data_IF_574630198625
#
_entry.id   IF_574630198625
#
_cell.length_a   1.000
_cell.length_b   1.000
_cell.length_c   1.000
_cell.angle_alpha   90.00
_cell.angle_beta   90.00
_cell.angle_gamma   90.00
#
_symmetry.space_group_name_H-M   'P 1'
#
loop_
_entity.id
_entity.type
_entity.pdbx_description
1 polymer ?
#
# COMPACT_ATOMS: atom_id res chain seq x y z
N UNK A 1 13.39 -72.24 -2.35
CA UNK A 1 12.79 -70.87 -1.46
C UNK A 1 12.81 -69.77 -2.19
N UNK A 2 11.89 -69.19 -2.65
CA UNK A 2 11.34 -68.01 -3.22
C UNK A 2 11.70 -66.72 -2.42
N UNK A 3 12.18 -65.91 -3.07
CA UNK A 3 12.46 -64.64 -2.27
C UNK A 3 12.73 -63.39 -3.20
N UNK A 4 12.19 -62.48 -2.46
CA UNK A 4 12.46 -61.31 -3.08
C UNK A 4 13.35 -60.15 -2.25
N UNK A 5 13.67 -59.17 -2.76
CA UNK A 5 15.02 -58.19 -2.27
C UNK A 5 14.30 -56.87 -3.06
N UNK A 6 14.40 -55.85 -2.18
CA UNK A 6 15.04 -54.14 -2.73
C UNK A 6 15.76 -53.67 -2.20
N UNK A 7 15.91 -53.12 -3.68
CA UNK A 7 17.77 -51.86 -3.38
C UNK A 7 16.62 -50.80 -3.83
N UNK A 8 16.36 -49.77 -2.96
CA UNK A 8 15.63 -48.61 -2.95
C UNK A 8 16.28 -47.16 -3.90
N UNK A 9 17.72 -47.54 -3.60
CA UNK A 9 18.88 -46.57 -4.12
C UNK A 9 19.16 -47.10 -5.76
N UNK A 10 18.89 -48.25 -5.83
CA UNK A 10 19.38 -48.95 -7.17
C UNK A 10 21.56 -48.99 -6.76
N UNK A 11 22.15 -49.08 -5.75
CA UNK A 11 23.20 -48.95 -5.40
C UNK A 11 23.80 -50.45 -5.69
N UNK A 12 22.86 -51.31 -6.11
CA UNK A 12 23.64 -52.60 -5.75
C UNK A 12 23.79 -53.74 -4.44
N UNK A 13 23.40 -52.82 -3.68
CA UNK A 13 22.86 -53.73 -1.93
C UNK A 13 21.40 -53.46 -2.24
N UNK A 14 21.02 -54.76 -1.13
CA UNK A 14 19.93 -55.39 -0.99
C UNK A 14 19.13 -54.09 0.59
N UNK A 15 18.45 -53.28 0.53
CA UNK A 15 17.93 -52.70 1.88
C UNK A 15 16.75 -54.08 2.55
N UNK A 16 16.22 -54.67 1.80
CA UNK A 16 14.86 -55.49 3.01
C UNK A 16 14.08 -56.82 1.77
N UNK A 17 13.93 -57.65 2.32
CA UNK A 17 13.77 -58.95 1.51
C UNK A 17 12.35 -59.19 1.95
N UNK A 18 11.21 -58.29 2.70
CA UNK A 18 10.16 -58.21 2.84
C UNK A 18 8.83 -57.83 1.61
N UNK A 19 7.91 -58.98 1.56
CA UNK A 19 7.37 -58.37 0.32
C UNK A 19 6.60 -57.50 0.08
N UNK A 20 6.00 -56.69 0.57
CA UNK A 20 5.90 -55.81 0.97
C UNK A 20 5.99 -54.15 1.65
N UNK A 21 7.11 -53.77 1.71
CA UNK A 21 7.80 -53.06 2.15
C UNK A 21 7.37 -51.33 1.85
N UNK A 22 7.37 -50.54 3.17
CA UNK A 22 7.54 -49.54 3.14
C UNK A 22 8.75 -48.22 3.48
N UNK A 23 9.46 -47.50 2.12
CA UNK A 23 9.79 -46.58 2.09
C UNK A 23 9.46 -45.12 2.17
N UNK A 24 9.87 -44.34 3.14
CA UNK A 24 9.88 -42.80 2.94
C UNK A 24 10.78 -42.04 2.14
N UNK A 25 10.38 -41.33 1.18
CA UNK A 25 11.53 -40.62 0.39
C UNK A 25 11.37 -38.82 0.58
N UNK A 26 12.52 -38.59 1.53
CA UNK A 26 11.78 -37.21 2.02
C UNK A 26 12.38 -35.78 1.58
N UNK A 27 13.25 -36.56 0.75
CA UNK A 27 14.33 -35.57 -0.24
C UNK A 27 13.78 -35.38 -2.00
N UNK A 28 13.53 -34.29 -2.13
CA UNK A 28 13.21 -34.13 -3.43
C UNK A 28 14.38 -34.23 -4.42
N UNK A 29 13.82 -35.14 -5.77
CA UNK A 29 15.04 -36.27 -6.10
C UNK A 29 13.94 -37.19 -7.12
N UNK A 30 14.80 -37.75 -8.27
CA UNK A 30 14.04 -38.91 -9.08
C UNK A 30 14.99 -40.51 -8.54
N UNK A 31 14.68 -41.49 -7.76
CA UNK A 31 14.72 -42.36 -7.20
C UNK A 31 14.59 -43.42 -8.28
N UNK A 32 15.91 -44.24 -7.99
CA UNK A 32 15.29 -45.63 -9.34
C UNK A 32 15.25 -46.98 -7.75
N UNK A 33 14.43 -47.49 -8.13
CA UNK A 33 14.43 -48.26 -6.99
C UNK A 33 13.99 -49.98 -7.87
N UNK A 34 14.74 -50.93 -7.41
CA UNK A 34 15.16 -52.32 -8.23
C UNK A 34 14.27 -53.07 -7.73
N UNK A 35 13.40 -53.87 -7.78
CA UNK A 35 12.70 -54.97 -7.52
C UNK A 35 13.38 -56.80 -7.92
N UNK A 36 14.01 -57.46 -6.68
CA UNK A 36 14.66 -58.74 -7.59
C UNK A 36 14.14 -59.93 -6.88
N UNK A 37 13.49 -61.01 -8.47
CA UNK A 37 12.63 -61.61 -7.17
C UNK A 37 13.73 -63.19 -7.70
N UNK A 38 13.88 -64.30 -7.07
CA UNK A 38 14.36 -65.50 -6.95
C UNK A 38 13.94 -66.40 -6.51
N UNK A 39 13.99 -67.63 -7.34
CA UNK A 39 13.53 -69.12 -7.28
C UNK A 39 14.41 -70.28 -7.47
N UNK A 40 14.20 -71.12 -7.36
CA UNK A 40 15.46 -72.22 -7.80
C UNK A 40 15.60 -72.28 -9.05
N UNK A 41 15.06 -71.96 -10.08
CA UNK A 41 15.49 -72.05 -11.70
C UNK A 41 16.22 -70.49 -11.88
N UNK A 42 16.27 -69.44 -11.17
CA UNK A 42 16.94 -68.34 -11.75
C UNK A 42 16.58 -66.94 -10.89
N UNK A 43 16.96 -65.81 -11.17
CA UNK A 43 16.16 -64.29 -10.93
C UNK A 43 16.04 -63.26 -11.53
N UNK A 44 15.20 -62.55 -11.80
CA UNK A 44 14.58 -61.85 -12.64
C UNK A 44 14.64 -60.06 -11.98
N UNK A 45 14.49 -59.32 -12.44
CA UNK A 45 14.52 -57.71 -11.89
C UNK A 45 13.85 -56.63 -12.39
N UNK A 46 13.40 -55.68 -12.13
CA UNK A 46 12.39 -54.53 -12.19
C UNK A 46 12.99 -53.35 -11.70
N UNK A 47 13.26 -52.10 -12.69
CA UNK A 47 13.62 -51.11 -12.00
C UNK A 47 12.11 -50.15 -12.00
N UNK A 48 11.81 -49.09 -11.16
CA UNK A 48 10.80 -48.08 -10.51
C UNK A 48 11.84 -46.64 -10.81
N UNK A 49 10.87 -45.58 -11.00
CA UNK A 49 11.45 -44.44 -10.55
C UNK A 49 10.46 -43.66 -9.97
N UNK A 50 10.53 -43.61 -8.90
CA UNK A 50 10.00 -42.37 -7.93
C UNK A 50 10.51 -41.09 -8.16
N UNK A 51 9.76 -40.16 -8.54
CA UNK A 51 10.03 -38.47 -8.90
C UNK A 51 9.42 -38.06 -7.31
N UNK A 52 10.52 -37.35 -6.44
CA UNK A 52 9.41 -37.06 -5.28
C UNK A 52 9.90 -35.44 -5.76
N UNK A 53 8.92 -34.21 -5.87
CA UNK A 53 9.11 -33.12 -6.07
C UNK A 53 9.43 -32.15 -5.09
N UNK A 54 9.75 -31.44 -5.00
CA UNK A 54 9.84 -30.00 -4.21
C UNK A 54 8.86 -29.33 -3.73
N UNK A 55 8.34 -29.38 -2.30
CA UNK A 55 7.47 -28.83 -2.01
C UNK A 55 7.16 -27.13 -2.07
N UNK A 56 6.58 -26.72 -3.34
CA UNK A 56 6.95 -25.15 -3.16
C UNK A 56 6.83 -24.25 -1.51
N UNK A 57 7.67 -23.53 -1.97
CA UNK A 57 8.02 -22.39 -0.64
C UNK A 57 6.44 -21.74 -0.82
N UNK A 58 6.17 -21.56 0.22
CA UNK A 58 4.91 -20.69 0.34
C UNK A 58 5.31 -18.62 0.18
N UNK A 59 5.11 -18.05 -0.78
CA UNK A 59 4.74 -16.61 -1.45
C UNK A 59 4.21 -16.01 -0.05
N UNK A 60 4.84 -15.45 1.02
CA UNK A 60 3.97 -14.69 1.61
C UNK A 60 3.72 -13.37 1.02
N UNK A 61 2.74 -12.09 1.13
CA UNK A 61 2.30 -10.97 0.54
C UNK A 61 3.52 -10.18 0.68
N UNK A 62 3.91 -8.98 0.43
CA UNK A 62 4.67 -7.67 0.14
C UNK A 62 3.37 -6.53 0.46
N UNK A 63 3.79 -5.74 1.11
CA UNK A 63 2.37 -4.80 1.49
C UNK A 63 3.16 -3.50 1.12
N UNK A 64 2.80 -2.67 -0.06
CA UNK A 64 3.37 -1.50 -0.59
C UNK A 64 2.42 -0.60 -1.04
N UNK A 65 2.12 1.01 -1.08
CA UNK A 65 1.53 1.81 -1.51
C UNK A 65 2.11 3.08 -1.51
N UNK A 66 1.26 4.02 -2.22
CA UNK A 66 1.66 5.65 -2.50
C UNK A 66 -0.08 5.88 -2.17
N UNK A 67 0.42 7.32 -2.11
CA UNK A 67 -0.65 8.56 -2.19
C UNK A 67 -0.34 9.62 -3.13
N UNK A 68 -1.33 10.27 -3.33
CA UNK A 68 -1.31 11.40 -4.31
C UNK A 68 -0.69 12.64 -3.23
N UNK A 69 -1.55 12.51 -2.52
CA UNK A 69 -0.47 13.83 -1.15
C UNK A 69 -0.73 13.07 -0.24
N UNK A 70 0.51 13.65 1.00
CA UNK A 70 0.58 12.90 2.20
C UNK A 70 0.42 14.45 3.35
N UNK A 71 0.20 15.45 2.69
CA UNK A 71 -0.26 16.59 3.72
C UNK A 71 -1.29 17.43 2.75
N UNK A 72 -2.09 18.29 3.64
CA UNK A 72 -3.34 19.32 3.23
C UNK A 72 -3.94 19.67 4.47
N UNK A 73 -4.54 20.56 3.99
CA UNK A 73 -6.01 21.40 5.10
C UNK A 73 -7.17 20.14 5.13
N UNK A 74 -8.25 20.18 5.94
CA UNK A 74 -9.29 19.76 6.10
C UNK A 74 -10.67 20.48 5.32
N UNK A 75 -11.53 19.65 4.70
CA UNK A 75 -11.44 18.59 4.06
C UNK A 75 -10.34 17.74 3.58
N UNK A 76 -9.41 17.04 3.35
CA UNK A 76 -8.11 16.40 2.77
C UNK A 76 -8.68 15.25 2.06
N UNK A 77 -8.84 14.90 0.99
CA UNK A 77 -8.98 14.10 0.02
C UNK A 77 -8.03 13.24 -0.72
N UNK A 78 -7.42 11.62 0.14
CA UNK A 78 -6.66 11.43 -0.15
C UNK A 78 -6.74 9.66 -0.82
N UNK A 79 -6.46 9.90 -2.37
CA UNK A 79 -6.37 8.90 -2.86
C UNK A 79 -4.95 7.70 -2.52
N UNK A 80 -5.63 6.07 -2.21
CA UNK A 80 -4.55 5.49 -2.19
C UNK A 80 -4.29 4.44 -3.22
N UNK A 81 -3.30 4.05 -3.24
CA UNK A 81 -2.59 3.05 -4.91
C UNK A 81 -1.85 2.11 -4.26
N UNK A 82 -2.63 0.74 -4.17
CA UNK A 82 -1.95 -0.83 -4.08
C UNK A 82 -0.60 -0.71 -5.20
N UNK A 83 0.34 -0.88 -4.40
CA UNK A 83 1.60 -1.32 -5.24
C UNK A 83 2.04 -3.10 -4.33
N UNK A 84 1.48 -3.74 -3.01
CA UNK A 84 1.72 -4.94 -2.87
C UNK A 84 1.98 -6.40 -4.00
N UNK A 85 2.85 -7.06 -3.53
CA UNK A 85 2.92 -7.99 -4.05
C UNK A 85 2.69 -9.47 -3.47
N UNK A 86 2.04 -10.65 -4.29
CA UNK A 86 1.36 -11.71 -3.87
C UNK A 86 0.20 -11.74 -3.11
N UNK A 87 -0.51 -10.68 -2.88
CA UNK A 87 -1.69 -10.10 -2.08
C UNK A 87 -2.98 -10.27 -3.07
N UNK A 88 -3.92 -11.00 -2.66
CA UNK A 88 -5.37 -11.70 -2.51
C UNK A 88 -6.23 -10.35 -2.09
N UNK A 89 -6.13 -10.14 -0.72
CA UNK A 89 -6.72 -9.22 0.07
C UNK A 89 -6.16 -7.78 0.26
N UNK A 90 -7.12 -7.14 0.99
CA UNK A 90 -6.43 -5.64 1.25
C UNK A 90 -7.35 -5.26 2.46
N UNK A 91 -6.71 -4.86 3.45
CA UNK A 91 -6.88 -3.88 4.68
C UNK A 91 -6.47 -2.61 4.94
N UNK A 92 -6.97 -1.43 5.03
CA UNK A 92 -6.95 -0.67 5.37
C UNK A 92 -7.56 0.31 6.46
N UNK A 93 -6.48 0.22 7.30
CA UNK A 93 -6.65 1.76 8.38
C UNK A 93 -6.42 3.11 8.27
N UNK A 94 -7.22 3.79 8.26
CA UNK A 94 -7.07 5.01 8.07
C UNK A 94 -6.49 6.04 9.29
N UNK A 95 -6.33 5.41 10.59
CA UNK A 95 -5.80 5.67 11.62
C UNK A 95 -6.61 7.07 11.98
N UNK A 96 -8.13 7.52 11.17
CA UNK A 96 -9.28 8.01 12.35
C UNK A 96 -10.38 7.03 12.73
N UNK A 97 -10.05 6.10 12.44
CA UNK A 97 -11.37 4.80 13.02
C UNK A 97 -12.13 4.69 11.80
N UNK A 98 -11.74 4.86 10.45
CA UNK A 98 -12.35 4.31 9.20
C UNK A 98 -11.74 3.03 8.59
N UNK A 99 -12.30 2.47 8.10
CA UNK A 99 -11.53 1.18 7.44
C UNK A 99 -11.85 1.10 6.12
N UNK A 100 -11.03 0.25 5.30
CA UNK A 100 -11.41 0.06 4.03
C UNK A 100 -11.04 -1.90 3.28
N UNK A 101 -11.87 -2.28 2.96
CA UNK A 101 -11.14 -3.43 2.13
C UNK A 101 -11.05 -3.49 0.52
N UNK A 102 -11.16 -2.23 -0.04
CA UNK A 102 -10.56 -2.12 -1.03
C UNK A 102 -9.25 -2.09 -1.82
N UNK A 103 -8.95 -2.40 -3.05
CA UNK A 103 -7.62 -2.33 -3.29
C UNK A 103 -7.44 -1.18 -3.76
N UNK A 104 -7.15 -0.27 -4.30
CA UNK A 104 -7.20 1.68 -4.15
C UNK A 104 -8.23 2.44 -3.65
N UNK A 105 -8.71 2.25 -2.02
CA UNK A 105 -9.65 3.61 -1.70
C UNK A 105 -9.19 4.73 -2.05
N UNK A 106 -10.66 5.77 -1.78
CA UNK A 106 -10.58 7.11 -1.46
C UNK A 106 -11.14 6.96 0.10
N UNK A 107 -10.42 8.38 0.39
CA UNK A 107 -10.87 9.02 1.54
C UNK A 107 -10.77 9.95 1.84
N UNK A 108 -11.56 9.97 2.71
CA UNK A 108 -11.39 11.90 3.44
C UNK A 108 -11.31 12.34 4.73
N UNK A 109 -10.32 12.77 4.70
CA UNK A 109 -10.09 13.47 6.40
C UNK A 109 -10.56 14.68 6.70
N UNK A 110 -11.44 14.69 7.71
CA UNK A 110 -12.66 16.23 7.98
C UNK A 110 -12.46 16.76 8.81
N UNK A 111 -11.31 16.30 9.66
CA UNK A 111 -10.49 16.74 10.73
C UNK A 111 -9.00 16.89 10.44
N UNK A 112 -8.30 18.21 11.51
CA UNK A 112 -6.90 18.26 11.37
C UNK A 112 -6.45 17.11 12.11
N UNK A 113 -5.45 16.54 12.16
CA UNK A 113 -4.65 15.53 12.61
C UNK A 113 -3.16 14.63 11.79
N UNK A 114 -2.66 14.35 12.78
CA UNK A 114 -1.61 13.95 12.09
C UNK A 114 -2.12 12.02 12.25
N UNK A 115 -2.38 11.47 11.01
CA UNK A 115 -2.63 9.76 10.75
C UNK A 115 -1.92 8.86 10.39
N UNK A 116 -1.95 8.05 10.81
CA UNK A 116 -1.17 6.74 10.61
C UNK A 116 -1.49 5.87 9.76
N UNK A 117 -1.23 6.01 8.64
CA UNK A 117 -2.69 4.89 7.78
C UNK A 117 -1.93 3.43 7.26
N UNK A 118 -2.46 2.14 7.65
CA UNK A 118 -2.00 1.30 7.59
C UNK A 118 -2.76 0.40 6.50
N UNK A 119 -1.81 0.51 5.48
CA UNK A 119 -2.22 -1.35 4.45
C UNK A 119 -2.09 -2.49 5.15
N UNK A 120 -2.82 -3.37 5.66
CA UNK A 120 -2.52 -4.95 5.60
C UNK A 120 -2.54 -5.89 4.45
N UNK A 121 -2.10 -6.23 4.12
CA UNK A 121 -1.88 -6.90 2.36
C UNK A 121 -2.17 -8.77 2.77
N UNK A 122 -2.84 -9.70 2.41
CA UNK A 122 -2.49 -10.80 2.64
C UNK A 122 -3.42 -11.35 0.97
N UNK A 123 -2.76 -12.87 1.72
CA UNK A 123 -3.23 -13.85 0.96
C UNK A 123 -3.55 -15.05 1.37
N UNK A 124 -3.46 -16.61 0.88
CA UNK A 124 -3.86 -17.68 1.46
C UNK A 124 -2.68 -18.31 2.46
N UNK A 125 -1.49 -17.57 2.22
CA UNK A 125 -0.13 -18.31 2.99
C UNK A 125 0.29 -17.44 4.18
N UNK A 126 0.04 -15.90 3.87
CA UNK A 126 0.02 -15.02 5.29
C UNK A 126 -0.35 -13.51 4.98
N UNK A 127 -0.04 -12.79 6.19
CA UNK A 127 0.05 -11.07 5.59
C UNK A 127 1.23 -10.06 6.18
N UNK A 128 1.37 -9.26 5.57
CA UNK A 128 2.34 -8.53 5.71
C UNK A 128 1.60 -6.83 5.87
N UNK A 129 2.14 -5.73 6.17
CA UNK A 129 1.74 -4.79 6.56
C UNK A 129 3.04 -3.21 6.17
N UNK A 130 2.52 -2.33 6.09
CA UNK A 130 3.18 -1.17 5.70
C UNK A 130 2.30 0.17 5.87
N UNK A 131 3.07 0.96 6.47
CA UNK A 131 2.62 2.43 6.90
C UNK A 131 2.87 3.67 6.14
N UNK A 132 2.29 4.88 6.08
CA UNK A 132 2.70 5.91 6.23
C UNK A 132 1.91 6.99 6.47
N UNK A 133 2.38 8.38 7.03
CA UNK A 133 2.16 9.54 7.84
C UNK A 133 1.04 10.11 6.85
N UNK A 134 0.06 10.69 6.86
CA UNK A 134 -1.03 12.17 6.48
C UNK A 134 -1.13 13.11 7.45
N UNK A 135 -0.55 13.96 7.30
CA UNK A 135 -0.82 15.50 8.10
C UNK A 135 -1.89 16.30 7.44
N UNK A 136 -2.85 16.20 8.21
CA UNK A 136 -4.01 16.82 8.25
C UNK A 136 -4.16 18.52 8.88
N UNK A 137 -4.42 19.86 7.83
CA UNK A 137 -3.91 21.05 9.04
C UNK A 137 -5.30 21.32 9.16
N UNK A 138 -5.26 22.71 10.02
CA UNK A 138 -7.10 23.01 10.53
C UNK A 138 -7.21 23.86 9.10
N UNK A 139 -8.00 24.48 8.46
CA UNK A 139 -8.30 25.52 8.12
C UNK A 139 -9.29 26.13 8.60
N UNK A 140 -8.67 27.08 9.04
CA UNK A 140 -9.00 28.27 10.13
C UNK A 140 -9.34 29.61 9.52
N UNK A 141 -10.61 29.89 10.22
CA UNK A 141 -10.57 31.61 9.65
C UNK A 141 -9.51 31.99 10.14
N UNK A 142 -9.78 33.67 9.10
CA UNK A 142 -8.28 34.87 9.18
C UNK A 142 -9.06 35.18 10.67
N UNK A 143 -8.15 35.87 11.13
CA UNK A 143 -8.71 36.95 12.64
C UNK A 143 -9.50 38.06 11.89
N UNK A 144 -10.83 37.55 12.46
CA UNK A 144 -12.06 38.75 12.24
C UNK A 144 -12.74 38.00 11.27
N UNK A 145 -12.62 37.14 10.75
CA UNK A 145 -13.73 35.95 9.93
C UNK A 145 -13.98 35.06 10.37
N UNK A 146 -15.41 34.59 10.25
CA UNK A 146 -15.87 33.32 10.73
C UNK A 146 -16.14 31.98 9.70
N UNK A 147 -15.90 32.38 8.41
CA UNK A 147 -15.75 31.20 7.68
C UNK A 147 -14.28 31.07 7.51
N UNK A 148 -13.52 29.61 7.39
CA UNK A 148 -12.21 29.36 6.24
C UNK A 148 -12.23 29.73 4.97
N UNK A 149 -11.14 30.29 4.82
CA UNK A 149 -10.54 30.29 2.98
C UNK A 149 -11.59 29.24 1.95
N UNK A 150 -11.64 29.30 1.28
CA UNK A 150 -12.00 28.77 -0.19
C UNK A 150 -11.02 29.21 -0.93
N UNK A 151 -11.01 27.82 -1.85
CA UNK A 151 -10.30 27.43 -3.61
C UNK A 151 -11.71 26.66 -4.29
N UNK A 152 -12.00 28.25 -4.85
CA UNK A 152 -13.30 28.20 -5.53
C UNK A 152 -13.14 27.57 -7.07
N UNK A 153 -11.93 27.32 -7.52
CA UNK A 153 -11.30 27.00 -8.77
C UNK A 153 -10.60 25.74 -8.64
N UNK A 154 -10.45 25.67 -7.78
CA UNK A 154 -9.21 23.97 -7.51
C UNK A 154 -8.13 23.66 -7.95
N UNK A 155 -7.68 25.36 -8.46
CA UNK A 155 -6.60 25.51 -8.86
C UNK A 155 -5.05 25.22 -7.76
N UNK A 156 -5.64 25.51 -6.46
CA UNK A 156 -4.58 24.94 -4.87
C UNK A 156 -4.37 26.30 -4.13
N UNK A 157 -4.56 27.54 -5.37
CA UNK A 157 -4.72 29.24 -4.12
C UNK A 157 -5.92 29.22 -4.09
N UNK A 158 -6.26 30.15 -2.94
CA UNK A 158 -7.03 30.47 -2.01
C UNK A 158 -8.04 32.03 -2.16
N UNK A 159 -8.84 32.24 -3.21
CA UNK A 159 -9.32 33.34 -3.71
C UNK A 159 -10.82 34.19 -2.55
N UNK A 160 -11.11 32.91 -2.42
CA UNK A 160 -11.94 33.63 -1.19
C UNK A 160 -11.78 33.65 0.10
N UNK A 161 -11.21 34.47 0.40
CA UNK A 161 -10.07 34.67 1.77
C UNK A 161 -11.21 34.87 3.02
N UNK A 162 -12.41 35.18 3.13
CA UNK A 162 -13.06 35.81 3.99
C UNK A 162 -14.04 34.42 4.03
N UNK A 163 -14.40 33.43 3.07
CA UNK A 163 -14.81 32.08 3.01
C UNK A 163 -16.57 32.30 2.72
N UNK A 164 -16.74 33.42 2.67
CA UNK A 164 -18.35 33.86 2.05
C UNK A 164 -18.82 33.17 0.77
N UNK A 165 -17.91 32.77 -0.10
CA UNK A 165 -18.49 32.10 -1.55
C UNK A 165 -18.58 33.10 -2.37
N UNK A 166 -17.76 34.22 -2.64
CA UNK A 166 -17.77 35.13 -3.57
C UNK A 166 -16.12 35.72 -3.22
N UNK A 167 -15.66 35.91 -4.88
CA UNK A 167 -14.56 36.23 -4.93
C UNK A 167 -14.28 37.72 -5.21
N UNK A 168 -14.19 38.13 -4.15
CA UNK A 168 -14.58 40.18 -4.48
C UNK A 168 -13.80 41.02 -3.92
N UNK A 169 -14.07 42.35 -3.65
CA UNK A 169 -13.53 43.23 -2.78
C UNK A 169 -12.71 43.07 -1.49
N UNK A 170 -13.97 42.62 -1.05
CA UNK A 170 -13.46 42.01 0.53
C UNK A 170 -12.53 41.02 0.96
N UNK A 171 -12.45 40.40 -0.28
CA UNK A 171 -11.12 39.26 0.11
C UNK A 171 -10.00 39.96 -0.05
N UNK A 172 -9.79 40.85 -1.28
CA UNK A 172 -8.62 41.89 -1.50
C UNK A 172 -8.07 42.29 0.40
N UNK A 173 -9.50 42.82 0.87
CA UNK A 173 -9.34 43.52 1.93
C UNK A 173 -8.53 42.66 3.21
N UNK A 174 -9.24 41.73 3.28
CA UNK A 174 -8.71 40.54 4.21
C UNK A 174 -7.60 40.00 3.92
N UNK A 175 -6.90 39.83 2.77
CA UNK A 175 -5.96 39.26 2.48
C UNK A 175 -5.14 40.20 2.75
N UNK A 176 -4.94 41.39 2.87
CA UNK A 176 -3.92 42.69 2.69
C UNK A 176 -4.02 42.62 4.28
N UNK A 177 -5.39 42.79 4.87
CA UNK A 177 -4.81 42.69 6.45
C UNK A 177 -4.52 41.93 7.53
N UNK A 178 -4.62 40.72 6.79
CA UNK A 178 -3.95 39.26 7.67
C UNK A 178 -2.64 38.82 6.79
N UNK A 179 -1.77 39.25 5.84
CA UNK A 179 -0.74 38.93 5.20
C UNK A 179 0.30 38.71 6.15
N UNK A 180 0.61 39.03 7.29
CA UNK A 180 1.23 38.68 8.59
C UNK A 180 0.94 37.83 8.83
N UNK A 181 -0.58 37.41 9.26
CA UNK A 181 -0.51 36.13 10.01
C UNK A 181 -0.87 34.80 9.01
N UNK A 182 -0.87 34.84 7.79
CA UNK A 182 -0.81 34.36 6.74
C UNK A 182 0.99 33.47 6.93
N UNK A 183 1.70 34.93 6.38
CA UNK A 183 3.41 34.31 6.55
C UNK A 183 3.71 33.50 7.80
N UNK A 184 2.70 33.58 8.38
CA UNK A 184 3.41 32.85 9.97
C UNK A 184 2.98 31.58 10.17
N UNK A 185 1.70 31.58 9.83
CA UNK A 185 0.54 30.30 10.03
C UNK A 185 0.05 29.64 9.04
N UNK A 186 0.04 29.88 7.62
CA UNK A 186 -0.32 28.94 6.59
C UNK A 186 1.02 28.92 5.92
N UNK A 187 0.98 27.85 5.37
CA UNK A 187 1.61 27.51 3.61
C UNK A 187 2.03 28.53 3.25
N UNK A 188 3.28 29.56 2.53
CA UNK A 188 3.39 30.49 0.86
C UNK A 188 2.77 30.28 0.10
N UNK A 189 2.68 28.88 -0.24
CA UNK A 189 2.35 28.24 -1.72
C UNK A 189 0.65 28.22 -1.88
N UNK A 190 0.30 28.24 -0.59
CA UNK A 190 -1.20 28.86 -1.22
C UNK A 190 -1.46 29.86 -0.95
N UNK A 191 -0.92 31.18 -1.13
CA UNK A 191 -1.44 32.57 -1.30
C UNK A 191 -0.24 33.13 -1.48
N UNK A 192 1.43 32.57 -2.31
CA UNK A 192 1.81 32.83 -3.37
C UNK A 192 1.14 32.87 -4.79
N UNK A 193 0.55 33.52 -5.26
CA UNK A 193 -0.30 34.26 -6.62
C UNK A 193 0.97 34.54 -7.51
N UNK A 194 2.13 34.86 -7.64
CA UNK A 194 3.17 34.88 -8.40
C UNK A 194 4.51 34.09 -8.44
N UNK A 195 4.24 33.35 -7.38
CA UNK A 195 5.37 32.38 -7.39
C UNK A 195 6.80 32.35 -7.06
N UNK A 196 6.81 33.37 -6.45
CA UNK A 196 8.42 33.62 -5.88
C UNK A 196 8.64 33.22 -4.54
N UNK A 197 7.35 32.57 -3.88
CA UNK A 197 7.84 31.80 -2.71
C UNK A 197 8.15 33.23 -1.43
N UNK A 198 7.44 33.80 -1.65
CA UNK A 198 6.78 34.89 -0.39
C UNK A 198 5.55 35.86 -0.78
N UNK A 199 4.50 35.41 0.41
CA UNK A 199 3.47 36.06 0.64
C UNK A 199 4.16 37.77 0.53
N UNK A 200 3.70 38.57 -0.13
CA UNK A 200 3.97 40.36 -0.62
C UNK A 200 2.56 40.94 -1.17
N UNK A 201 3.02 42.31 -1.72
CA UNK A 201 1.86 42.78 -2.36
C UNK A 201 1.72 42.75 -3.66
N UNK A 202 2.78 41.91 -4.03
CA UNK A 202 2.23 41.88 -5.89
C UNK A 202 1.53 40.46 -5.81
N UNK A 203 1.16 39.81 -4.64
CA UNK A 203 -0.09 38.45 -4.66
C UNK A 203 -1.07 39.28 -4.63
N UNK A 204 -1.32 40.65 -3.64
CA UNK A 204 -2.56 41.33 -3.04
C UNK A 204 -3.43 41.89 -4.56
N UNK A 205 -1.87 42.59 -5.60
CA UNK A 205 -2.39 42.86 -7.28
C UNK A 205 -3.02 41.66 -7.93
N UNK A 206 -2.08 40.34 -7.77
CA UNK A 206 -2.75 39.62 -8.51
C UNK A 206 -4.23 39.08 -7.99
N UNK A 207 -4.84 38.60 -6.71
CA UNK A 207 -5.79 38.75 -6.07
C UNK A 207 -7.23 39.75 -6.65
N UNK A 208 -6.40 40.84 -6.33
CA UNK A 208 -7.30 42.25 -6.96
C UNK A 208 -7.69 42.19 -8.28
N UNK A 209 -6.84 41.50 -9.37
CA UNK A 209 -7.04 41.13 -10.98
C UNK A 209 -8.07 40.02 -10.63
N UNK A 210 -8.18 38.70 -10.01
CA UNK A 210 -8.81 37.65 -10.01
C UNK A 210 -10.37 38.31 -9.35
N UNK A 211 -11.02 39.19 -8.90
CA UNK A 211 -11.55 39.63 -7.83
C UNK A 211 -12.62 40.50 -8.96
N UNK A 212 -12.57 41.27 -10.16
CA UNK A 212 -12.57 42.12 -11.09
C UNK A 212 -13.18 40.95 -12.08
N UNK A 213 -12.95 39.82 -12.63
CA UNK A 213 -12.58 38.84 -13.55
C UNK A 213 -14.48 38.26 -12.98
N UNK A 214 -14.73 37.59 -11.70
CA UNK A 214 -15.77 37.19 -11.12
C UNK A 214 -17.16 37.85 -11.89
#
# INVERSE_FOLDING_TARGET
MESVSWDFENDGVTDTNESNPVREFTTPGNYTVNLTASNSNGTNSKLATITVTENPEPVLPVANFSTNVSEGYAPLVVQFNDSSKNATGWHWDFGDGANSTEKNPMHIYTVAGTYTVNLTASNEYGMNSTSVIINVFENMPFPGYTNPPKDIDHDGFYEDINGDGNVDFDDVVAYYTNMYWMKTNVPVALFDYNNNNIIDFDDVVILYKISKEG
#
